data_IF_499088067465
#
_entry.id   IF_499088067465
#
_cell.length_a   1.000
_cell.length_b   1.000
_cell.length_c   1.000
_cell.angle_alpha   90.00
_cell.angle_beta   90.00
_cell.angle_gamma   90.00
#
_symmetry.space_group_name_H-M   'P 1'
#
loop_
_entity.id
_entity.type
_entity.pdbx_description
1 polymer ?
#
# COMPACT_ATOMS: atom_id res chain seq x y z
N UNK A 1 -0.62 -0.24 -1.14
CA UNK A 1 -0.65 0.07 -0.23
C UNK A 1 0.95 1.05 -0.82
N UNK A 2 0.85 2.17 -0.60
CA UNK A 2 1.99 3.48 -0.62
C UNK A 2 3.18 3.55 0.79
N UNK A 3 3.76 3.11 0.30
CA UNK A 3 5.58 3.31 1.37
C UNK A 3 6.33 4.15 0.86
N UNK A 4 6.27 5.10 1.76
CA UNK A 4 7.46 6.04 1.68
C UNK A 4 8.43 5.96 2.84
N UNK A 5 9.46 6.15 1.86
CA UNK A 5 10.61 5.44 2.28
C UNK A 5 12.17 5.81 2.07
N UNK A 6 13.34 6.33 3.01
CA UNK A 6 14.41 6.16 2.32
C UNK A 6 15.66 5.59 2.25
N UNK A 7 16.51 6.25 1.70
CA UNK A 7 17.98 5.76 1.63
C UNK A 7 18.60 4.74 3.15
N UNK A 8 17.75 5.67 3.95
CA UNK A 8 18.44 5.36 5.25
C UNK A 8 17.55 4.04 6.06
N UNK A 9 17.42 4.65 7.28
CA UNK A 9 16.62 3.59 8.08
C UNK A 9 14.98 3.82 8.04
N UNK A 10 14.46 4.68 7.59
CA UNK A 10 12.83 5.35 7.70
C UNK A 10 12.34 4.61 6.74
N UNK A 11 10.91 3.87 6.45
CA UNK A 11 10.14 3.38 6.21
C UNK A 11 8.74 3.60 6.98
N UNK A 12 7.90 3.62 6.10
CA UNK A 12 6.19 3.73 6.51
C UNK A 12 5.10 3.92 5.24
N UNK A 13 4.41 3.20 5.45
CA UNK A 13 3.31 3.19 4.93
C UNK A 13 2.39 4.80 5.03
N UNK A 14 1.89 5.29 3.75
CA UNK A 14 2.01 6.32 3.44
C UNK A 14 0.78 7.38 4.73
N UNK A 15 0.29 6.24 5.14
CA UNK A 15 -1.25 6.87 6.60
C UNK A 15 -0.27 7.46 7.41
N UNK A 16 1.31 6.56 7.56
CA UNK A 16 1.78 7.19 9.18
C UNK A 16 3.26 7.47 8.55
N UNK A 17 3.27 8.25 7.33
CA UNK A 17 4.90 8.65 7.08
C UNK A 17 5.08 10.15 7.51
N UNK A 18 5.47 10.79 8.34
CA UNK A 18 6.13 11.87 8.64
C UNK A 18 7.40 12.44 7.47
N UNK A 19 7.13 13.61 8.36
CA UNK A 19 8.20 14.28 7.17
C UNK A 19 8.69 15.50 8.32
N UNK A 20 10.29 16.11 8.35
CA UNK A 20 10.72 17.29 9.04
C UNK A 20 9.53 18.16 8.21
N UNK A 21 8.98 19.43 9.61
CA UNK A 21 8.57 20.62 9.61
C UNK A 21 9.19 21.56 9.46
N UNK A 22 8.95 21.97 7.96
CA UNK A 22 10.11 22.99 6.67
C UNK A 22 9.15 24.33 7.12
N UNK A 23 8.26 24.58 7.71
CA UNK A 23 7.58 25.65 7.49
C UNK A 23 8.10 26.88 8.17
N UNK A 24 8.71 28.05 7.55
CA UNK A 24 9.19 29.36 8.30
C UNK A 24 7.50 30.39 8.49
N UNK A 25 7.88 30.57 9.85
CA UNK A 25 6.86 32.03 9.86
C UNK A 25 6.81 33.13 9.34
N UNK A 26 6.07 33.65 8.55
CA UNK A 26 5.64 34.51 8.35
C UNK A 26 5.62 36.13 8.99
N UNK A 27 6.02 36.77 7.94
CA UNK A 27 6.44 38.15 9.09
C UNK A 27 5.30 39.51 9.11
N UNK A 28 5.07 39.16 7.58
CA UNK A 28 3.72 40.29 7.44
C UNK A 28 2.96 40.64 8.47
N UNK A 29 2.51 41.97 7.93
CA UNK A 29 1.95 42.61 9.25
C UNK A 29 0.20 41.65 8.36
N UNK A 30 -0.01 41.83 9.60
CA UNK A 30 -1.92 41.14 9.24
C UNK A 30 -2.48 42.59 8.59
N UNK A 31 -3.19 42.57 7.24
CA UNK A 31 -4.08 43.32 6.52
C UNK A 31 -5.56 43.20 6.98
N UNK A 32 -6.22 44.11 6.96
CA UNK A 32 -7.48 43.82 7.12
C UNK A 32 -8.50 42.94 5.96
N UNK A 33 -9.20 42.15 6.22
CA UNK A 33 -9.85 40.93 5.76
C UNK A 33 -10.36 41.42 4.91
N UNK A 34 -10.75 41.16 3.92
CA UNK A 34 -11.61 41.52 2.41
C UNK A 34 -12.61 40.56 2.16
N UNK A 35 -13.59 40.85 1.82
CA UNK A 35 -14.30 39.29 0.96
C UNK A 35 -14.35 39.56 -0.79
N UNK A 36 -13.56 39.07 -1.61
CA UNK A 36 -13.91 38.82 -3.14
C UNK A 36 -14.39 37.85 -3.61
N UNK A 37 -15.12 38.18 -4.78
CA UNK A 37 -15.95 37.33 -5.76
C UNK A 37 -14.89 36.62 -6.58
N UNK A 38 -15.07 35.32 -6.44
CA UNK A 38 -14.09 34.13 -7.26
C UNK A 38 -14.90 33.79 -7.88
N UNK A 39 -15.73 33.56 -9.06
CA UNK A 39 -16.83 33.12 -9.66
C UNK A 39 -16.36 31.80 -10.18
N UNK A 40 -16.87 30.73 -10.36
CA UNK A 40 -16.29 29.45 -11.23
C UNK A 40 -15.17 28.67 -10.29
N UNK A 41 -14.49 29.51 -9.08
CA UNK A 41 -13.20 28.93 -8.20
C UNK A 41 -13.78 27.75 -8.09
N UNK A 42 -13.63 26.71 -7.87
CA UNK A 42 -13.64 25.33 -6.95
C UNK A 42 -12.51 24.54 -6.62
N UNK A 43 -11.23 24.63 -7.19
CA UNK A 43 -10.27 24.35 -6.48
C UNK A 43 -9.16 25.47 -5.68
N UNK A 44 -7.70 25.20 -5.03
CA UNK A 44 -7.19 26.13 -4.84
C UNK A 44 -6.32 26.77 -6.03
N UNK A 45 -5.68 26.35 -7.31
CA UNK A 45 -5.25 27.02 -8.01
C UNK A 45 -6.07 28.06 -8.77
N UNK A 46 -7.20 27.68 -8.77
CA UNK A 46 -8.74 28.59 -9.60
C UNK A 46 -8.53 29.73 -8.73
N UNK A 47 -9.07 29.69 -7.58
CA UNK A 47 -9.00 29.98 -6.24
C UNK A 47 -7.70 31.21 -6.20
N UNK A 48 -6.35 30.74 -6.21
CA UNK A 48 -5.17 31.42 -6.25
C UNK A 48 -5.23 32.47 -7.59
N UNK A 49 -5.36 31.71 -8.50
CA UNK A 49 -5.20 32.46 -9.98
C UNK A 49 -6.02 33.77 -9.91
N UNK A 50 -7.40 33.60 -9.30
CA UNK A 50 -8.48 34.32 -9.71
C UNK A 50 -8.41 35.57 -8.45
N UNK A 51 -7.16 35.37 -7.49
CA UNK A 51 -6.85 36.39 -6.55
C UNK A 51 -5.74 37.05 -6.23
N UNK A 52 -5.04 36.26 -7.72
CA UNK A 52 -3.62 36.73 -8.23
C UNK A 52 -2.57 36.84 -6.86
N UNK A 53 -2.71 35.06 -6.13
CA UNK A 53 -1.68 34.71 -4.95
C UNK A 53 -1.20 33.87 -5.49
N UNK A 54 -0.17 33.03 -4.46
CA UNK A 54 0.16 31.52 -4.42
C UNK A 54 -0.34 31.01 -3.59
N UNK A 55 -0.64 29.78 -4.10
CA UNK A 55 -1.52 28.63 -4.30
C UNK A 55 -0.95 28.39 -2.61
N UNK A 56 0.05 28.68 -2.23
CA UNK A 56 0.07 28.09 -0.71
C UNK A 56 -0.02 29.13 0.19
N UNK A 57 -0.55 30.05 -0.12
CA UNK A 57 -1.35 31.08 0.48
C UNK A 57 -2.67 31.11 0.49
N UNK A 58 -3.70 30.38 -0.06
CA UNK A 58 -4.49 29.73 0.33
C UNK A 58 -5.10 28.79 1.06
N UNK A 59 -6.15 28.86 1.50
CA UNK A 59 -6.26 27.61 2.85
C UNK A 59 -7.00 26.83 2.06
N UNK A 60 -6.82 25.73 2.06
CA UNK A 60 -7.76 24.53 1.29
C UNK A 60 -9.27 23.88 2.87
N UNK A 61 -10.22 24.33 2.96
CA UNK A 61 -11.13 23.91 4.20
C UNK A 61 -12.05 22.81 3.88
N UNK A 62 -11.78 21.40 4.52
CA UNK A 62 -12.52 20.08 4.19
C UNK A 62 -13.18 19.81 5.29
N UNK A 63 -14.57 19.93 4.76
CA UNK A 63 -15.63 19.15 6.21
C UNK A 63 -15.83 17.82 5.84
N UNK A 64 -15.45 17.30 7.60
CA UNK A 64 -15.92 15.95 7.94
C UNK A 64 -17.18 16.02 8.63
N UNK A 65 -17.21 14.37 8.45
CA UNK A 65 -18.02 13.99 10.12
C UNK A 65 -17.40 13.26 10.76
N UNK A 66 -16.92 13.11 11.97
CA UNK A 66 -16.26 12.15 12.47
C UNK A 66 -17.43 11.24 13.64
N UNK A 67 -17.19 10.53 13.56
CA UNK A 67 -18.31 9.43 14.25
C UNK A 67 -17.38 9.08 15.81
N UNK A 68 -17.71 9.63 16.28
CA UNK A 68 -16.95 9.53 17.84
C UNK A 68 -17.14 8.50 18.63
N UNK A 69 -19.07 7.47 18.32
CA UNK A 69 -19.26 6.46 19.10
C UNK A 69 -20.38 6.01 18.70
N UNK A 70 -20.88 5.28 18.69
CA UNK A 70 -22.38 4.65 18.11
C UNK A 70 -23.41 5.55 17.70
N UNK A 71 -23.54 6.25 18.58
CA UNK A 71 -24.61 7.39 18.57
C UNK A 71 -23.95 9.04 18.35
N UNK A 72 -22.90 9.54 18.80
CA UNK A 72 -21.97 10.45 18.74
C UNK A 72 -21.08 10.86 17.02
N UNK A 73 -21.40 12.10 16.59
CA UNK A 73 -21.09 12.39 15.33
C UNK A 73 -20.79 14.11 16.23
N UNK A 74 -19.13 14.41 15.30
CA UNK A 74 -18.95 15.37 15.54
C UNK A 74 -18.48 16.17 13.89
N UNK A 75 -19.06 17.46 13.76
CA UNK A 75 -18.43 17.44 12.32
C UNK A 75 -17.81 18.80 12.30
N UNK A 76 -16.10 18.04 11.36
CA UNK A 76 -14.63 18.52 11.88
C UNK A 76 -14.33 19.57 10.29
N UNK A 77 -14.15 20.80 10.88
CA UNK A 77 -13.74 21.69 9.40
C UNK A 77 -11.82 20.96 9.49
N UNK A 78 -11.15 20.36 8.61
CA UNK A 78 -9.91 20.51 8.41
C UNK A 78 -8.78 21.33 7.19
N UNK A 79 -8.43 21.73 7.95
CA UNK A 79 -7.58 23.04 7.35
C UNK A 79 -6.22 22.86 6.97
N UNK A 80 -6.01 22.75 5.24
CA UNK A 80 -4.87 22.55 4.99
C UNK A 80 -3.90 24.00 4.04
N UNK A 81 -3.08 24.05 3.80
CA UNK A 81 -2.03 24.99 2.99
C UNK A 81 -2.68 23.94 1.36
N UNK A 82 -2.59 25.27 0.41
CA UNK A 82 -2.30 24.98 -0.59
C UNK A 82 -3.15 24.01 -1.49
N UNK A 83 -1.97 22.84 -1.95
CA UNK A 83 -2.20 21.63 -2.68
C UNK A 83 -1.99 20.59 -1.88
N UNK A 84 -1.44 20.77 -0.39
CA UNK A 84 -1.46 19.59 0.23
C UNK A 84 -3.01 19.14 0.54
N UNK A 85 -2.68 17.45 0.53
CA UNK A 85 -3.73 16.27 1.01
C UNK A 85 -4.20 16.26 2.61
N UNK A 86 -5.40 15.82 2.42
CA UNK A 86 -5.34 15.82 4.00
C UNK A 86 -5.21 14.18 4.06
N UNK A 87 -4.56 13.81 5.00
CA UNK A 87 -4.60 12.25 5.68
C UNK A 87 -5.76 11.56 6.65
N UNK A 88 -6.22 11.49 6.51
CA UNK A 88 -7.57 10.97 7.43
C UNK A 88 -7.29 10.20 8.42
N UNK A 89 -5.98 8.81 8.08
CA UNK A 89 -5.72 8.20 9.28
C UNK A 89 -5.35 8.78 10.20
N UNK A 90 -4.21 10.30 9.68
CA UNK A 90 -3.48 11.20 10.76
C UNK A 90 -5.08 11.75 11.31
N UNK A 91 -6.00 11.99 10.98
CA UNK A 91 -6.97 13.09 11.53
C UNK A 91 -7.85 12.13 12.24
N UNK A 92 -8.17 10.68 11.91
CA UNK A 92 -8.90 9.87 12.50
C UNK A 92 -8.22 9.82 13.61
N UNK A 93 -6.77 9.61 13.94
CA UNK A 93 -6.19 9.03 15.22
C UNK A 93 -6.14 10.37 16.00
N UNK A 94 -5.76 11.82 15.49
CA UNK A 94 -5.77 12.82 16.16
C UNK A 94 -7.10 13.20 16.98
N UNK A 95 -8.14 12.83 16.50
CA UNK A 95 -9.58 12.80 16.65
C UNK A 95 -10.10 11.59 18.05
N UNK A 96 -9.37 10.57 17.97
CA UNK A 96 -9.59 9.34 19.04
C UNK A 96 -11.04 8.93 18.35
N UNK A 97 -11.66 8.89 16.69
CA UNK A 97 -12.49 8.46 16.15
C UNK A 97 -12.75 7.14 15.40
N UNK A 98 -14.13 7.17 15.76
CA UNK A 98 -14.30 5.65 15.20
C UNK A 98 -14.13 5.28 13.57
N UNK A 99 -14.82 6.27 13.21
CA UNK A 99 -14.58 6.51 11.35
C UNK A 99 -14.67 7.89 11.59
N UNK A 100 -13.88 8.59 9.89
CA UNK A 100 -14.35 9.93 9.31
C UNK A 100 -14.52 9.59 7.74
N UNK A 101 -15.61 10.81 7.48
CA UNK A 101 -16.15 10.49 6.18
C UNK A 101 -16.40 11.96 6.30
N UNK A 102 -16.02 12.39 4.38
CA UNK A 102 -16.22 13.75 4.05
C UNK A 102 -17.28 13.98 3.96
N UNK A 103 -18.17 15.19 4.38
CA UNK A 103 -19.52 15.25 4.56
C UNK A 103 -20.02 15.44 3.34
N UNK A 104 -20.94 15.29 3.01
CA UNK A 104 -21.97 15.60 1.95
C UNK A 104 -22.52 17.21 1.43
N UNK A 105 -23.02 17.05 0.89
CA UNK A 105 -23.41 18.72 0.12
C UNK A 105 -24.41 19.20 1.23
N UNK A 106 -25.11 18.23 1.24
CA UNK A 106 -26.53 18.62 2.94
C UNK A 106 -25.43 19.03 4.26
N UNK A 107 -24.43 18.18 4.71
CA UNK A 107 -23.50 18.58 5.43
C UNK A 107 -22.87 19.77 5.25
N UNK A 108 -22.17 19.98 4.78
CA UNK A 108 -21.80 21.64 3.98
C UNK A 108 -22.32 22.56 3.82
N UNK A 109 -23.97 22.77 3.32
CA UNK A 109 -24.88 23.60 3.40
C UNK A 109 -25.42 23.65 4.67
N UNK A 110 -25.43 22.98 6.05
CA UNK A 110 -26.55 22.86 7.26
C UNK A 110 -25.35 23.31 8.18
N UNK A 111 -24.11 23.14 7.81
CA UNK A 111 -23.00 23.51 8.85
C UNK A 111 -22.22 24.89 8.13
N UNK A 112 -21.74 25.13 7.30
CA UNK A 112 -21.23 26.02 6.87
C UNK A 112 -21.94 27.24 5.64
N UNK A 113 -23.17 26.76 5.10
CA UNK A 113 -24.10 27.58 4.26
C UNK A 113 -23.59 27.95 3.04
N UNK A 114 -22.32 27.01 2.81
CA UNK A 114 -22.06 26.98 1.19
C UNK A 114 -21.69 25.85 1.27
N UNK A 115 -21.40 25.50 -0.61
CA UNK A 115 -21.02 24.47 -1.26
C UNK A 115 -19.52 23.80 -1.26
N UNK A 116 -18.56 22.72 -1.51
CA UNK A 116 -17.83 22.31 -1.58
C UNK A 116 -16.91 23.44 -2.72
N UNK A 117 -15.89 23.97 -2.74
CA UNK A 117 -15.09 25.21 -3.05
C UNK A 117 -15.65 26.25 -2.49
N UNK A 118 -16.29 26.42 -1.71
CA UNK A 118 -15.78 27.92 -0.84
C UNK A 118 -16.10 27.74 0.55
N UNK A 119 -15.77 26.47 0.85
CA UNK A 119 -15.84 26.69 2.43
C UNK A 119 -14.62 27.29 2.99
N UNK A 120 -14.92 28.19 4.46
CA UNK A 120 -14.16 28.61 5.27
C UNK A 120 -14.12 28.37 6.69
N UNK A 121 -13.21 28.60 7.78
CA UNK A 121 -12.93 28.93 8.58
C UNK A 121 -13.69 30.20 9.84
N UNK A 122 -13.85 31.37 8.96
CA UNK A 122 -14.19 32.61 9.17
C UNK A 122 -16.17 32.41 9.84
N UNK A 123 -16.61 32.57 10.72
CA UNK A 123 -17.87 32.38 11.18
C UNK A 123 -18.14 30.70 11.23
N UNK A 124 -17.54 29.86 11.49
CA UNK A 124 -18.36 29.06 11.61
C UNK A 124 -18.17 28.49 13.44
N UNK A 125 -19.63 27.99 13.46
CA UNK A 125 -20.24 27.41 14.46
C UNK A 125 -19.32 26.64 15.44
N UNK A 126 -19.64 27.27 17.08
CA UNK A 126 -18.94 26.08 17.99
C UNK A 126 -18.91 24.86 17.93
N UNK A 127 -20.15 24.34 17.38
CA UNK A 127 -20.71 23.28 16.90
C UNK A 127 -19.38 22.18 16.17
N UNK A 128 -18.69 22.93 15.10
CA UNK A 128 -17.71 22.43 14.11
C UNK A 128 -16.48 22.74 14.98
N UNK A 129 -15.94 21.46 15.09
CA UNK A 129 -14.32 21.36 15.67
C UNK A 129 -13.68 21.81 14.20
N UNK A 130 -12.71 22.82 14.21
CA UNK A 130 -11.39 23.24 13.59
C UNK A 130 -10.38 22.53 13.82
N UNK A 131 -9.66 21.67 12.83
CA UNK A 131 -8.00 21.34 12.98
C UNK A 131 -7.25 22.06 11.73
N UNK A 132 -6.25 22.27 12.20
CA UNK A 132 -5.54 22.79 11.07
C UNK A 132 -3.77 22.41 10.79
N UNK A 133 -3.53 22.26 9.89
CA UNK A 133 -1.90 21.70 9.34
C UNK A 133 -0.89 22.52 10.35
N UNK A 134 0.10 21.99 10.32
CA UNK A 134 1.81 22.61 11.18
C UNK A 134 1.29 23.81 10.28
N UNK A 135 1.49 23.50 8.43
CA UNK A 135 1.96 24.70 7.89
C UNK A 135 0.82 25.83 7.53
N UNK A 136 -0.63 25.66 8.25
CA UNK A 136 -1.47 27.11 8.23
C UNK A 136 -1.17 27.35 9.56
N UNK A 137 -0.80 27.16 10.32
CA UNK A 137 -0.08 28.15 11.83
C UNK A 137 1.26 28.82 11.41
N UNK A 138 2.09 28.88 10.10
CA UNK A 138 3.05 29.83 10.34
C UNK A 138 2.49 30.81 9.08
N UNK A 139 1.38 30.73 8.34
CA UNK A 139 0.48 31.91 7.33
C UNK A 139 0.38 33.10 7.42
N UNK A 140 0.40 34.03 7.34
CA UNK A 140 -0.31 35.25 7.17
C UNK A 140 -1.06 36.15 6.28
N UNK A 141 -2.19 36.83 6.31
CA UNK A 141 -2.78 37.25 5.03
C UNK A 141 -3.38 35.93 4.13
N UNK A 142 -4.19 34.95 4.70
CA UNK A 142 -4.24 34.03 3.93
C UNK A 142 -5.63 34.20 3.06
N UNK A 143 -5.68 33.65 2.22
CA UNK A 143 -6.90 33.26 1.35
C UNK A 143 -7.58 31.85 1.99
N UNK A 144 -9.20 31.97 2.00
CA UNK A 144 -9.72 31.12 2.38
C UNK A 144 -11.26 31.27 1.58
N UNK A 145 -12.33 30.08 1.87
CA UNK A 145 -13.01 29.99 1.14
C UNK A 145 -14.46 31.10 2.21
N UNK A 146 -15.53 31.55 1.70
CA UNK A 146 -15.90 32.66 2.18
C UNK A 146 -17.38 32.33 3.05
N UNK A 147 -17.81 30.80 2.45
CA UNK A 147 -19.15 29.95 3.11
C UNK A 147 -20.12 31.03 2.15
N UNK A 148 -19.52 31.31 1.61
CA UNK A 148 -20.79 31.97 0.37
C UNK A 148 -20.05 31.29 -1.30
N UNK A 149 -21.13 30.80 -1.76
CA UNK A 149 -20.85 30.24 -3.11
C UNK A 149 -20.43 31.25 -4.11
N UNK A 150 -18.93 31.35 -4.81
CA UNK A 150 -17.97 31.68 -5.44
C UNK A 150 -17.48 33.31 -4.97
N UNK A 151 -17.17 33.26 -3.41
CA UNK A 151 -16.69 34.12 -2.56
C UNK A 151 -15.61 33.62 -1.57
N UNK A 152 -14.27 34.01 -1.81
CA UNK A 152 -13.52 33.95 -0.73
C UNK A 152 -12.84 35.28 0.01
N UNK A 153 -12.39 35.13 0.88
CA UNK A 153 -11.75 35.72 2.14
C UNK A 153 -10.31 36.16 1.53
N UNK A 154 -9.71 37.16 1.81
CA UNK A 154 -8.19 37.32 1.57
C UNK A 154 -7.92 37.87 2.74
N UNK A 155 -6.53 38.07 3.61
CA UNK A 155 -5.98 38.77 4.26
C UNK A 155 -6.55 38.31 5.35
N UNK A 156 -6.81 36.72 5.56
CA UNK A 156 -7.79 36.18 7.05
C UNK A 156 -6.40 35.66 7.65
N UNK A 157 -7.06 35.81 9.00
CA UNK A 157 -5.86 35.57 9.86
C UNK A 157 -6.27 34.55 11.25
N UNK A 158 -5.81 33.90 11.71
CA UNK A 158 -5.79 33.10 13.07
C UNK A 158 -5.93 33.87 14.10
N UNK A 159 -6.43 33.54 15.26
CA UNK A 159 -7.34 34.11 16.29
C UNK A 159 -7.45 35.90 16.10
N UNK A 160 -7.89 36.00 15.07
CA UNK A 160 -8.26 37.55 14.98
C UNK A 160 -9.55 37.26 14.14
N UNK A 161 -9.73 36.44 13.16
CA UNK A 161 -10.94 36.03 11.90
C UNK A 161 -11.66 35.00 12.12
N UNK A 162 -10.75 33.75 12.80
CA UNK A 162 -11.42 32.65 12.85
C UNK A 162 -10.74 31.87 13.80
N UNK A 163 -10.84 30.95 14.72
CA UNK A 163 -10.18 29.74 15.58
C UNK A 163 -9.81 28.74 14.96
N UNK A 164 -8.62 28.23 15.87
CA UNK A 164 -8.28 26.86 15.64
C UNK A 164 -7.91 26.17 16.74
N UNK A 165 -9.37 24.74 16.49
CA UNK A 165 -9.15 24.07 18.21
C UNK A 165 -7.88 23.17 18.13
N UNK A 166 -7.42 23.02 17.09
CA UNK A 166 -6.19 22.01 17.27
C UNK A 166 -5.27 22.01 16.20
N UNK A 167 -3.76 22.03 16.02
CA UNK A 167 -2.81 21.79 15.36
C UNK A 167 -2.05 20.28 15.48
N UNK A 168 -1.63 20.47 14.30
CA UNK A 168 -1.42 18.69 13.42
C UNK A 168 -0.65 18.63 12.71
N UNK A 169 0.14 17.41 12.68
CA UNK A 169 0.48 17.16 11.59
C UNK A 169 -0.93 16.36 10.50
N UNK A 170 -1.59 16.60 9.78
CA UNK A 170 -2.80 16.41 9.06
C UNK A 170 -2.66 15.73 7.53
N UNK A 171 -1.56 15.98 6.85
CA UNK A 171 -0.95 16.06 5.47
C UNK A 171 -0.77 14.35 5.17
N UNK A 172 -0.44 14.04 3.82
CA UNK A 172 -0.15 13.25 3.08
C UNK A 172 1.58 13.66 2.75
N UNK A 173 2.60 13.22 3.22
CA UNK A 173 4.01 13.62 2.75
C UNK A 173 3.99 13.33 1.31
N UNK A 174 5.09 14.10 0.71
CA UNK A 174 5.27 14.55 -0.50
C UNK A 174 6.96 13.90 -0.76
N UNK A 175 6.65 13.06 -2.27
CA UNK A 175 8.31 12.65 -2.32
C UNK A 175 9.39 14.03 -2.58
N UNK A 176 10.22 13.69 -2.06
CA UNK A 176 11.46 14.10 -2.10
C UNK A 176 11.16 15.48 -0.64
N UNK A 177 10.59 15.16 0.01
CA UNK A 177 10.29 16.09 1.54
C UNK A 177 11.43 15.25 2.41
N UNK A 178 11.77 15.45 3.69
CA UNK A 178 12.87 15.08 4.57
C UNK A 178 12.53 14.33 5.55
N UNK A 179 12.65 12.85 5.84
CA UNK A 179 11.73 12.22 6.79
C UNK A 179 12.64 12.43 8.11
N UNK A 180 12.41 12.12 9.29
CA UNK A 180 12.68 12.12 10.51
C UNK A 180 14.68 11.92 10.22
N UNK A 181 14.55 10.67 9.70
CA UNK A 181 16.06 10.47 9.72
C UNK A 181 17.01 11.26 9.22
N UNK A 182 16.61 12.04 8.27
CA UNK A 182 17.02 13.29 7.22
C UNK A 182 17.45 13.34 5.80
N UNK A 183 16.87 12.14 5.85
CA UNK A 183 17.01 11.25 3.84
C UNK A 183 15.65 11.89 3.40
N UNK A 184 15.82 12.17 1.92
CA UNK A 184 14.74 12.66 1.38
C UNK A 184 13.71 11.35 1.04
N UNK A 185 12.63 11.31 1.01
CA UNK A 185 11.47 10.66 0.72
C UNK A 185 11.42 10.01 -0.93
N UNK A 186 11.21 8.86 -0.88
CA UNK A 186 11.06 8.35 -1.74
C UNK A 186 9.29 7.17 -1.57
N UNK A 187 8.61 6.86 -2.54
CA UNK A 187 7.86 6.40 -2.90
C UNK A 187 7.48 5.03 -3.50
N UNK A 188 7.24 3.74 -2.88
CA UNK A 188 7.17 2.76 -3.80
C UNK A 188 5.75 2.06 -3.64
N UNK A 189 5.03 1.14 -4.63
CA UNK A 189 3.56 0.52 -4.13
C UNK A 189 4.71 -0.92 -2.94
N UNK A 190 3.81 -1.40 -2.24
CA UNK A 190 3.85 -2.29 -1.39
C UNK A 190 2.90 -2.99 -1.67
N UNK A 191 3.12 -4.59 -1.51
CA UNK A 191 1.47 -5.34 -1.02
C UNK A 191 2.07 -6.09 0.52
N UNK A 192 1.43 -5.97 1.69
CA UNK A 192 0.79 -6.08 2.93
C UNK A 192 1.17 -7.33 2.99
N UNK A 193 1.61 -8.29 3.08
CA UNK A 193 1.75 -9.44 3.59
C UNK A 193 2.02 -9.75 4.90
N UNK A 194 2.02 -9.02 6.11
CA UNK A 194 1.83 -9.63 7.39
C UNK A 194 1.62 -8.32 8.32
N UNK A 195 0.69 -7.79 9.48
CA UNK A 195 0.64 -6.64 10.15
C UNK A 195 0.40 -7.05 11.66
N UNK A 196 1.43 -5.97 12.25
CA UNK A 196 1.43 -6.15 13.72
C UNK A 196 0.24 -5.00 14.57
N UNK A 197 -0.23 -5.64 15.22
CA UNK A 197 -1.12 -4.69 15.56
C UNK A 197 -0.71 -4.39 17.68
N UNK A 198 -0.60 -3.03 17.72
CA UNK A 198 -0.29 -2.52 19.08
C UNK A 198 -1.48 -2.39 19.97
N UNK A 199 -2.55 -3.84 20.20
CA UNK A 199 -3.93 -3.05 20.72
C UNK A 199 -3.40 -2.41 21.74
N UNK A 200 -2.72 -2.53 22.16
CA UNK A 200 -2.56 -1.59 23.98
C UNK A 200 -3.34 -2.59 24.90
N UNK A 201 -4.28 -1.81 25.72
CA UNK A 201 -5.39 -2.38 26.63
C UNK A 201 -7.13 -1.95 26.26
N UNK A 202 -7.00 -2.13 24.93
CA UNK A 202 -8.01 -1.43 24.47
C UNK A 202 -9.41 -2.93 24.90
N UNK A 203 -8.97 -3.94 24.36
CA UNK A 203 -9.73 -4.87 25.17
C UNK A 203 -9.67 -5.59 25.80
N UNK A 204 -8.53 -5.60 26.94
CA UNK A 204 -8.48 -6.02 28.27
C UNK A 204 -8.86 -5.99 28.97
N UNK A 205 -8.77 -4.16 29.28
CA UNK A 205 -9.93 -2.89 29.99
C UNK A 205 -11.52 -3.70 29.63
N UNK A 206 -12.06 -3.47 28.34
CA UNK A 206 -12.92 -3.95 28.29
C UNK A 206 -13.37 -5.37 29.11
N UNK A 207 -12.48 -6.37 28.79
CA UNK A 207 -12.72 -7.77 29.27
C UNK A 207 -12.44 -8.08 30.46
N UNK A 208 -12.23 -6.77 31.64
CA UNK A 208 -11.78 -7.13 32.68
C UNK A 208 -10.07 -7.85 33.12
N UNK A 209 -9.50 -8.32 31.83
CA UNK A 209 -7.86 -9.24 31.80
C UNK A 209 -6.95 -8.33 32.09
N UNK A 210 -7.21 -8.69 33.92
CA UNK A 210 -6.25 -7.90 34.68
C UNK A 210 -5.18 -8.67 35.67
N UNK A 211 -3.66 -8.48 35.37
CA UNK A 211 -2.77 -9.20 36.43
C UNK A 211 -2.18 -8.38 37.06
N UNK A 212 -1.64 -8.53 38.18
CA UNK A 212 -0.45 -7.83 38.95
C UNK A 212 0.51 -7.50 38.56
N UNK A 213 0.64 -6.03 38.66
CA UNK A 213 2.31 -5.76 38.30
C UNK A 213 3.18 -5.87 39.40
N UNK A 214 4.48 -5.88 39.27
CA UNK A 214 5.72 -5.88 39.91
C UNK A 214 5.45 -5.14 41.80
N UNK A 215 4.47 -4.23 41.81
CA UNK A 215 4.04 -3.56 43.06
C UNK A 215 3.27 -4.14 43.65
N UNK A 216 2.54 -5.58 43.02
CA UNK A 216 1.30 -5.81 43.59
C UNK A 216 0.01 -5.30 42.99
N UNK A 217 -0.23 -4.38 42.03
CA UNK A 217 -1.12 -3.35 41.97
C UNK A 217 -1.92 -4.18 40.99
N UNK A 218 -3.15 -4.60 40.59
CA UNK A 218 -4.48 -4.40 39.01
C UNK A 218 -3.86 -3.73 38.30
N UNK A 219 -3.16 -3.98 36.83
CA UNK A 219 -3.38 -3.40 35.64
C UNK A 219 -3.52 -4.36 34.72
N UNK A 220 -3.93 -4.00 33.33
CA UNK A 220 -4.56 -4.15 32.55
C UNK A 220 -3.87 -4.91 31.21
N UNK A 221 -3.92 -6.42 31.00
CA UNK A 221 -3.01 -6.94 30.08
C UNK A 221 -2.57 -5.88 28.68
N UNK A 222 -1.39 -5.64 28.53
CA UNK A 222 -1.16 -4.76 27.09
C UNK A 222 -1.15 -6.07 26.25
N UNK A 223 -1.66 -6.13 25.31
CA UNK A 223 -2.35 -7.08 23.86
C UNK A 223 -1.70 -6.34 22.68
N UNK A 224 -1.07 -7.15 22.32
CA UNK A 224 -0.94 -7.24 20.43
C UNK A 224 -0.94 -8.34 19.92
N UNK A 225 -1.28 -8.15 18.42
CA UNK A 225 -1.70 -9.45 17.40
C UNK A 225 -1.00 -9.80 16.25
N UNK A 226 -0.57 -10.35 15.71
CA UNK A 226 0.00 -10.92 14.73
C UNK A 226 -0.28 -11.70 13.77
N UNK A 227 -0.50 -10.89 12.17
CA UNK A 227 -0.74 -11.90 11.13
C UNK A 227 0.03 -12.29 9.92
N UNK A 228 -0.04 -12.97 9.39
CA UNK A 228 0.15 -13.06 8.32
C UNK A 228 -0.82 -13.63 6.88
N UNK A 229 -0.82 -12.86 5.81
CA UNK A 229 -1.57 -13.24 4.63
C UNK A 229 -1.27 -14.22 3.79
N UNK A 230 -1.69 -15.54 4.33
CA UNK A 230 -0.78 -17.07 3.50
C UNK A 230 -1.31 -16.87 1.88
N UNK A 231 -2.64 -16.63 1.59
CA UNK A 231 -3.00 -16.85 0.13
C UNK A 231 -2.57 -15.18 -0.35
N UNK A 232 -2.69 -14.12 0.44
CA UNK A 232 -1.81 -12.80 -0.33
C UNK A 232 -0.52 -13.15 -0.99
N UNK A 233 -0.02 -13.91 0.18
CA UNK A 233 1.96 -14.27 -0.48
C UNK A 233 1.75 -14.66 -1.11
N UNK A 234 0.77 -15.78 -1.11
CA UNK A 234 1.28 -16.46 -2.85
C UNK A 234 1.08 -15.99 -3.63
N UNK A 235 -0.29 -15.48 -3.93
CA UNK A 235 -0.23 -13.91 -5.05
C UNK A 235 0.63 -12.78 -5.34
N UNK A 236 1.09 -12.42 -4.28
CA UNK A 236 2.48 -11.45 -4.25
C UNK A 236 3.78 -12.43 -4.75
N UNK A 237 4.07 -13.62 -4.09
CA UNK A 237 4.65 -14.42 -4.90
C UNK A 237 5.07 -14.70 -6.62
N UNK A 238 3.40 -15.09 -6.59
CA UNK A 238 3.51 -14.99 -8.02
C UNK A 238 3.71 -13.98 -8.86
N UNK A 239 2.72 -12.59 -8.70
CA UNK A 239 3.11 -11.33 -8.98
C UNK A 239 4.84 -11.16 -9.58
N UNK A 240 5.58 -11.56 -8.75
CA UNK A 240 6.87 -10.86 -8.51
C UNK A 240 7.55 -11.92 -8.74
N UNK A 241 7.21 -13.18 -9.41
CA UNK A 241 8.38 -14.38 -10.02
C UNK A 241 7.39 -14.57 -11.65
N UNK A 242 6.75 -13.32 -11.98
CA UNK A 242 6.30 -13.78 -13.80
C UNK A 242 6.77 -13.11 -14.37
N UNK A 243 7.29 -13.71 -15.96
CA UNK A 243 7.47 -13.29 -16.76
C UNK A 243 6.63 -13.12 -18.24
N UNK A 244 6.89 -12.76 -18.93
CA UNK A 244 5.94 -12.69 -20.77
C UNK A 244 5.28 -13.91 -21.25
N UNK A 245 6.11 -15.60 -20.21
CA UNK A 245 5.52 -16.59 -20.37
C UNK A 245 4.67 -16.70 -19.61
N UNK A 246 4.43 -16.58 -18.63
CA UNK A 246 3.94 -17.01 -17.12
C UNK A 246 4.64 -16.76 -16.14
N UNK A 247 4.32 -17.71 -14.91
CA UNK A 247 4.67 -18.11 -13.86
C UNK A 247 6.37 -18.55 -14.19
N UNK A 248 6.61 -18.19 -12.43
CA UNK A 248 8.42 -18.66 -12.45
C UNK A 248 8.69 -18.64 -10.69
N UNK A 249 7.77 -20.26 -10.66
CA UNK A 249 7.32 -20.60 -8.76
C UNK A 249 8.99 -20.77 -8.35
N UNK A 250 9.61 -19.68 -7.08
CA UNK A 250 10.74 -20.44 -6.32
C UNK A 250 10.01 -21.84 -5.99
N UNK A 251 11.43 -22.52 -6.28
CA UNK A 251 11.33 -24.18 -5.85
C UNK A 251 10.68 -24.30 -4.67
N UNK A 252 10.74 -23.70 -3.57
CA UNK A 252 10.66 -23.82 -1.78
C UNK A 252 8.71 -23.85 -2.22
N UNK A 253 7.83 -23.54 -2.91
CA UNK A 253 6.62 -23.35 -3.08
C UNK A 253 5.76 -22.98 -4.15
N UNK A 254 6.92 -23.96 -5.19
CA UNK A 254 6.31 -24.68 -6.44
C UNK A 254 5.68 -25.66 -5.82
N UNK A 255 3.97 -25.68 -7.05
CA UNK A 255 3.62 -26.81 -6.69
C UNK A 255 3.80 -28.53 -7.06
N UNK A 256 4.90 -28.07 -8.25
CA UNK A 256 5.50 -29.32 -8.31
C UNK A 256 6.95 -28.74 -8.38
N UNK A 257 7.89 -30.11 -8.28
CA UNK A 257 9.04 -29.85 -8.48
C UNK A 257 9.69 -30.04 -10.08
N UNK A 258 9.29 -31.02 -10.81
CA UNK A 258 9.55 -31.46 -11.86
C UNK A 258 8.40 -31.27 -13.12
N UNK A 259 8.04 -30.86 -14.13
CA UNK A 259 7.00 -31.33 -15.11
C UNK A 259 7.40 -31.92 -16.05
N UNK A 260 7.42 -33.27 -15.88
CA UNK A 260 7.33 -34.37 -17.28
C UNK A 260 6.22 -34.25 -18.72
N UNK A 261 7.20 -34.03 -19.62
CA UNK A 261 6.33 -33.78 -21.26
C UNK A 261 6.50 -34.88 -22.18
N UNK A 262 5.67 -35.73 -22.20
CA UNK A 262 6.03 -36.70 -23.42
C UNK A 262 5.57 -35.64 -24.55
N UNK A 263 6.18 -35.54 -25.65
CA UNK A 263 5.92 -35.00 -26.97
C UNK A 263 4.99 -35.04 -27.50
N UNK A 264 4.84 -37.06 -27.37
CA UNK A 264 3.10 -37.52 -28.06
C UNK A 264 2.97 -38.73 -27.23
N UNK A 265 1.70 -38.23 -26.20
CA UNK A 265 1.12 -38.70 -25.94
C UNK A 265 0.83 -40.06 -26.47
N UNK A 266 0.54 -40.47 -27.77
CA UNK A 266 -0.08 -41.45 -28.63
C UNK A 266 1.73 -42.35 -28.55
N UNK A 267 2.63 -41.71 -28.88
CA UNK A 267 4.11 -42.62 -28.64
C UNK A 267 3.37 -43.66 -27.17
N UNK A 268 3.76 -45.22 -27.46
CA UNK A 268 3.94 -45.92 -26.38
C UNK A 268 5.70 -45.73 -26.09
N UNK A 269 6.38 -45.50 -26.79
CA UNK A 269 8.02 -45.57 -26.11
C UNK A 269 8.18 -44.38 -25.74
N UNK A 270 7.39 -42.94 -26.13
CA UNK A 270 7.82 -42.10 -25.00
C UNK A 270 6.78 -42.21 -23.56
N UNK A 271 5.50 -42.40 -23.48
CA UNK A 271 4.77 -42.56 -22.53
C UNK A 271 5.61 -43.55 -21.32
N UNK A 272 6.09 -44.72 -21.86
CA UNK A 272 6.50 -45.88 -21.00
C UNK A 272 7.93 -45.05 -20.21
N UNK A 273 8.88 -44.39 -21.05
CA UNK A 273 9.98 -43.37 -20.99
C UNK A 273 9.40 -42.17 -19.55
N UNK A 274 8.52 -41.41 -20.23
CA UNK A 274 7.69 -40.73 -19.12
C UNK A 274 7.10 -41.39 -17.67
N UNK A 275 5.91 -42.34 -17.73
CA UNK A 275 5.86 -42.78 -16.64
C UNK A 275 7.20 -43.80 -15.87
N UNK A 276 8.26 -44.07 -16.56
CA UNK A 276 9.77 -44.65 -15.71
C UNK A 276 10.13 -43.17 -15.04
N UNK A 277 10.51 -41.73 -15.59
CA UNK A 277 10.98 -40.78 -14.61
C UNK A 277 10.24 -40.68 -14.02
N UNK A 278 8.42 -40.38 -13.92
CA UNK A 278 8.01 -39.92 -13.03
C UNK A 278 8.31 -40.94 -12.05
N UNK A 279 8.39 -42.09 -12.04
CA UNK A 279 8.26 -43.26 -10.19
C UNK A 279 9.89 -43.05 -10.05
N UNK A 280 10.57 -42.58 -11.13
CA UNK A 280 12.36 -42.94 -10.52
C UNK A 280 12.21 -41.67 -9.11
N UNK A 281 11.83 -40.16 -10.21
CA UNK A 281 11.65 -38.82 -9.42
C UNK A 281 11.32 -38.81 -8.35
N UNK A 282 9.92 -39.66 -8.05
CA UNK A 282 8.86 -39.78 -6.77
C UNK A 282 9.47 -40.78 -5.43
N UNK A 283 10.35 -41.49 -6.15
CA UNK A 283 11.14 -42.43 -5.38
C UNK A 283 12.19 -41.46 -4.65
N UNK A 284 12.74 -40.70 -5.12
CA UNK A 284 13.52 -39.93 -5.06
C UNK A 284 13.30 -38.68 -4.43
N UNK A 285 11.70 -38.58 -3.94
CA UNK A 285 11.00 -37.95 -2.95
C UNK A 285 11.12 -36.04 -4.19
N UNK A 286 10.78 -35.97 -5.06
CA UNK A 286 10.41 -35.22 -6.32
C UNK A 286 9.25 -34.70 -6.41
N UNK A 287 8.20 -34.16 -6.31
CA UNK A 287 6.89 -33.49 -6.90
C UNK A 287 7.16 -33.88 -7.99
N UNK A 288 5.95 -34.82 -8.57
CA UNK A 288 5.97 -34.73 -10.24
C UNK A 288 4.71 -34.38 -11.02
N UNK A 289 4.67 -34.11 -11.94
CA UNK A 289 3.55 -33.35 -12.95
C UNK A 289 3.69 -33.96 -14.20
N UNK A 290 2.79 -35.10 -14.72
CA UNK A 290 3.20 -35.76 -16.07
C UNK A 290 2.04 -35.09 -17.06
N UNK A 291 2.50 -34.73 -18.12
CA UNK A 291 1.32 -34.21 -18.88
C UNK A 291 0.99 -35.18 -19.78
N UNK A 292 0.18 -36.31 -19.91
CA UNK A 292 -0.36 -37.42 -20.19
C UNK A 292 -1.27 -37.20 -21.39
N UNK A 293 -1.78 -35.70 -21.62
CA UNK A 293 -2.60 -35.08 -22.49
C UNK A 293 -2.35 -35.62 -24.05
N UNK A 294 -3.25 -35.74 -24.95
CA UNK A 294 -3.05 -35.89 -26.24
C UNK A 294 -3.26 -34.71 -27.34
N UNK A 295 -2.58 -33.78 -26.31
CA UNK A 295 -2.27 -32.66 -27.51
C UNK A 295 -1.05 -32.31 -27.70
N UNK A 296 -0.83 -31.09 -28.71
CA UNK A 296 0.38 -30.77 -30.02
C UNK A 296 1.01 -30.25 -28.57
N UNK A 297 2.83 -30.49 -28.80
CA UNK A 297 3.80 -30.53 -28.09
C UNK A 297 3.87 -28.87 -28.16
N UNK A 298 3.67 -27.62 -28.62
CA UNK A 298 3.53 -26.52 -28.15
C UNK A 298 3.00 -25.82 -27.45
N UNK A 299 1.43 -26.37 -27.49
CA UNK A 299 0.70 -26.39 -26.12
C UNK A 299 0.96 -26.71 -24.61
N UNK A 300 0.93 -27.99 -24.92
CA UNK A 300 2.21 -28.36 -23.66
C UNK A 300 3.11 -27.92 -23.07
N UNK A 301 3.91 -27.05 -24.02
CA UNK A 301 5.15 -25.74 -23.52
C UNK A 301 4.15 -24.75 -23.03
N UNK A 302 3.80 -24.43 -24.19
CA UNK A 302 2.83 -22.90 -23.37
C UNK A 302 2.01 -22.94 -22.14
N UNK A 303 1.58 -23.93 -21.82
CA UNK A 303 1.21 -24.20 -20.31
C UNK A 303 2.41 -24.78 -19.44
N UNK A 304 3.48 -25.36 -19.71
CA UNK A 304 3.97 -25.49 -18.74
C UNK A 304 4.94 -24.38 -18.35
N UNK A 305 5.47 -23.25 -19.32
CA UNK A 305 6.05 -22.61 -19.09
C UNK A 305 5.23 -21.30 -18.25
N UNK A 306 3.38 -21.37 -18.63
CA UNK A 306 2.51 -20.55 -17.85
C UNK A 306 2.49 -20.88 -16.44
N UNK A 307 2.58 -22.09 -16.01
CA UNK A 307 2.20 -23.16 -14.77
C UNK A 307 3.63 -22.56 -14.42
N UNK A 308 4.82 -22.73 -14.61
CA UNK A 308 6.10 -22.13 -13.81
C UNK A 308 6.30 -23.29 -13.16
N UNK A 309 6.58 -24.63 -13.08
CA UNK A 309 7.30 -25.51 -12.70
C UNK A 309 8.53 -25.42 -12.76
N UNK A 310 9.80 -25.12 -11.78
CA UNK A 310 11.13 -25.12 -11.81
C UNK A 310 12.00 -25.68 -12.75
N UNK A 311 11.40 -27.37 -12.90
CA UNK A 311 12.15 -28.10 -13.88
C UNK A 311 11.10 -28.50 -14.81
N UNK A 312 11.54 -28.58 -16.25
CA UNK A 312 10.87 -29.54 -17.23
C UNK A 312 11.34 -30.45 -17.96
N UNK A 313 11.21 -31.38 -17.97
CA UNK A 313 11.70 -32.69 -18.70
C UNK A 313 10.92 -32.98 -19.55
N UNK A 314 11.51 -32.66 -20.64
CA UNK A 314 10.88 -32.99 -21.86
C UNK A 314 11.36 -34.64 -22.75
N UNK A 315 9.78 -35.03 -22.90
CA UNK A 315 10.75 -36.82 -23.84
C UNK A 315 10.07 -36.81 -24.73
N UNK A 316 11.08 -36.76 -25.66
CA UNK A 316 11.08 -36.26 -27.36
C UNK A 316 11.52 -37.54 -28.04
N UNK A 317 11.88 -37.52 -29.16
CA UNK A 317 12.21 -38.14 -30.10
C UNK A 317 13.36 -39.58 -29.96
N UNK A 318 14.25 -38.68 -29.14
CA UNK A 318 15.54 -39.07 -28.55
C UNK A 318 15.24 -40.03 -27.48
N UNK A 319 14.10 -40.43 -26.82
CA UNK A 319 13.44 -41.38 -25.86
C UNK A 319 14.26 -42.52 -25.84
N UNK A 320 13.96 -43.33 -27.59
CA UNK A 320 14.23 -44.70 -28.13
C UNK A 320 15.99 -44.83 -27.93
N UNK A 321 16.93 -43.38 -27.62
CA UNK A 321 18.41 -43.44 -27.25
C UNK A 321 18.79 -43.21 -25.76
N UNK A 322 17.40 -43.17 -25.02
CA UNK A 322 17.56 -43.19 -23.60
C UNK A 322 17.91 -41.88 -23.22
N UNK A 323 18.18 -40.87 -24.21
CA UNK A 323 18.51 -39.40 -23.78
C UNK A 323 16.98 -38.58 -23.31
N UNK A 324 16.46 -37.43 -22.95
CA UNK A 324 15.85 -36.82 -22.42
C UNK A 324 16.69 -34.89 -22.12
N UNK A 325 15.35 -34.55 -22.44
CA UNK A 325 16.28 -32.66 -22.57
C UNK A 325 15.19 -32.15 -21.22
N UNK A 326 16.66 -31.37 -20.46
CA UNK A 326 15.60 -30.95 -18.68
C UNK A 326 15.70 -29.41 -19.76
N UNK A 327 15.05 -28.35 -19.30
CA UNK A 327 14.50 -27.52 -18.85
C UNK A 327 14.34 -25.96 -17.89
N UNK A 328 15.01 -25.06 -17.70
CA UNK A 328 15.08 -24.57 -16.37
C UNK A 328 14.38 -23.87 -16.71
N UNK A 329 13.12 -23.46 -16.01
CA UNK A 329 12.08 -22.50 -16.24
C UNK A 329 12.73 -20.88 -15.78
N UNK A 330 13.37 -20.65 -14.55
CA UNK A 330 14.16 -19.45 -14.57
C UNK A 330 14.89 -18.55 -15.91
N UNK A 331 15.33 -19.77 -15.90
CA UNK A 331 16.83 -19.06 -17.21
C UNK A 331 16.58 -19.46 -18.24
N UNK A 332 15.42 -20.18 -18.77
CA UNK A 332 15.24 -21.11 -20.56
C UNK A 332 16.76 -21.71 -20.35
N UNK A 333 17.69 -22.57 -19.37
CA UNK A 333 18.59 -23.31 -20.03
C UNK A 333 18.43 -24.66 -20.30
N UNK A 334 18.68 -25.16 -21.40
CA UNK A 334 18.23 -26.56 -21.38
C UNK A 334 19.84 -27.56 -21.71
N UNK A 335 19.42 -28.67 -21.22
CA UNK A 335 20.56 -29.66 -21.22
C UNK A 335 19.84 -30.99 -21.56
N UNK A 336 20.44 -31.98 -22.34
CA UNK A 336 20.33 -33.43 -23.13
C UNK A 336 21.15 -34.05 -22.25
N UNK A 337 20.41 -34.69 -21.24
CA UNK A 337 20.75 -36.27 -20.32
C UNK A 337 20.26 -36.99 -20.53
N UNK A 338 21.36 -38.57 -20.06
CA UNK A 338 20.34 -39.56 -20.19
C UNK A 338 19.59 -40.18 -19.13
N UNK A 339 18.88 -40.44 -19.29
CA UNK A 339 17.41 -41.10 -18.40
C UNK A 339 18.16 -41.71 -16.80
N UNK A 340 19.37 -42.27 -17.11
CA UNK A 340 20.03 -43.05 -16.29
C UNK A 340 20.61 -41.60 -15.07
N UNK A 341 21.05 -40.74 -15.47
CA UNK A 341 21.64 -39.59 -14.70
C UNK A 341 20.56 -38.39 -14.73
N UNK A 342 19.25 -38.66 -15.04
CA UNK A 342 18.56 -37.61 -14.60
C UNK A 342 17.98 -36.81 -13.48
N UNK A 343 17.59 -37.88 -12.51
CA UNK A 343 17.23 -37.73 -11.28
C UNK A 343 18.91 -37.37 -10.18
N UNK A 344 19.43 -37.60 -10.68
CA UNK A 344 21.09 -36.76 -10.25
C UNK A 344 21.37 -35.40 -10.49
N UNK A 345 20.76 -35.19 -11.99
CA UNK A 345 20.99 -34.02 -12.62
C UNK A 345 19.76 -32.89 -12.32
N UNK A 346 18.60 -33.60 -12.07
CA UNK A 346 17.80 -32.74 -11.48
C UNK A 346 17.78 -31.83 -10.35
N UNK A 347 18.54 -33.30 -9.36
CA UNK A 347 19.07 -32.60 -7.99
C UNK A 347 20.00 -31.54 -8.05
N UNK A 348 20.73 -31.76 -8.41
CA UNK A 348 21.77 -30.38 -8.99
C UNK A 348 21.39 -29.45 -9.10
N UNK A 349 20.34 -29.54 -10.12
CA UNK A 349 19.89 -28.01 -10.55
C UNK A 349 18.99 -27.35 -9.64
N UNK A 350 18.06 -28.13 -9.19
CA UNK A 350 17.29 -27.90 -8.00
C UNK A 350 17.88 -26.81 -7.03
N UNK A 351 19.13 -27.78 -6.58
CA UNK A 351 20.00 -27.16 -5.46
C UNK A 351 20.92 -25.79 -5.80
N UNK A 352 21.24 -25.59 -7.40
CA UNK A 352 21.14 -24.64 -7.49
C UNK A 352 20.49 -23.64 -7.93
N UNK A 353 19.52 -23.58 -8.02
CA UNK A 353 18.26 -22.21 -8.29
C UNK A 353 18.03 -22.44 -6.69
N UNK A 354 18.33 -22.72 -5.75
CA UNK A 354 18.20 -22.59 -3.86
C UNK A 354 19.38 -21.50 -3.87
N UNK A 355 20.84 -22.13 -4.24
CA UNK A 355 21.81 -21.51 -3.76
C UNK A 355 21.83 -19.76 -3.77
N UNK A 356 21.63 -19.93 -5.63
CA UNK A 356 21.78 -18.52 -6.16
C UNK A 356 20.38 -17.73 -5.57
N UNK A 357 19.83 -17.87 -4.73
CA UNK A 357 19.02 -16.75 -3.75
C UNK A 357 19.35 -16.36 -2.57
N UNK A 358 20.68 -16.62 -1.71
CA UNK A 358 21.22 -16.71 -0.87
C UNK A 358 22.35 -15.54 -1.12
N UNK A 359 22.59 -15.00 -2.24
CA UNK A 359 23.90 -14.11 -3.00
C UNK A 359 23.05 -12.52 -3.47
#
# INVERSE_FOLDING_TARGET
DIIAYTDGDYAANIEKAESKFTGVQQTAAPAPIEKKATPGAHTVDEAAESLDLDPNQVIKSMLYIAKMSEDEYQPVLVLMRGNDEVNDAKVTNALDCEELELATEEDAEKYLNAHPGSLGPVGVGEEVKILADNYVKVLVNMACGANEDGYHYVNANIDRDFRVDQFGDFRNVKEGEIAPDGQPLKFTPGIEIGHIFKLGTHYSSKLGAQVLDSNGRLTDVIMGSYGIGVTRLLSAVAEQNADENGLVWPDSIAPFDVHVIPVNAKKEDQMAMADKIDQQLTEAGYEVLVDDRKERAGVKFADSDLIGIPIRVTVGKKAQDGIVEIKIRKTGETVEVKQEELVNTVGILLKQLNEEKNK
#
